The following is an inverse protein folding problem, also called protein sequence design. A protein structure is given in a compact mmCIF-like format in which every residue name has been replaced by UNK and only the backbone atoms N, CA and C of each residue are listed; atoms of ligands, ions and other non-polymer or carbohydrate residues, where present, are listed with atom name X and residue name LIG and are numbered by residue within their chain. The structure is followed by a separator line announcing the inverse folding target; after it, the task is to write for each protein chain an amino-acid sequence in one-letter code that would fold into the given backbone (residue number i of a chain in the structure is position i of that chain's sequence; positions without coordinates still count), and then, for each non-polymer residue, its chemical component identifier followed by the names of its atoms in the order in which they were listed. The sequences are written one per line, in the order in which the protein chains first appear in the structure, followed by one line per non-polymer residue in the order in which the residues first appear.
data_IF_554922827616
#
_entry.id   IF_554922827616
#
_cell.length_a   1.000
_cell.length_b   1.000
_cell.length_c   1.000
_cell.angle_alpha   90.00
_cell.angle_beta   90.00
_cell.angle_gamma   90.00
#
_symmetry.space_group_name_H-M   'P 1'
#
loop_
_entity.id
_entity.type
_entity.pdbx_description
1 polymer ?
#
# COMPACT_ATOMS: atom_id res chain seq x y z
N UNK A 1 35.41 -11.42 49.50
CA UNK A 1 33.78 -10.87 48.89
C UNK A 1 33.25 -9.90 49.24
N UNK A 2 33.22 -9.51 47.65
CA UNK A 2 31.62 -9.07 47.41
C UNK A 2 31.06 -7.85 48.00
N UNK A 3 30.81 -6.83 47.22
CA UNK A 3 30.15 -6.59 46.02
C UNK A 3 29.92 -4.98 45.82
N UNK A 4 30.88 -4.54 44.49
CA UNK A 4 30.74 -3.14 44.03
C UNK A 4 29.36 -2.95 43.57
N UNK A 5 27.83 -2.44 44.04
CA UNK A 5 26.59 -2.10 43.36
C UNK A 5 26.87 -0.19 42.80
N UNK A 6 27.35 -0.38 41.66
CA UNK A 6 26.82 0.25 40.40
C UNK A 6 25.73 0.56 40.24
N UNK A 7 24.43 1.27 40.18
CA UNK A 7 23.37 1.72 39.31
C UNK A 7 23.67 2.42 38.07
N UNK A 8 23.25 1.25 37.10
CA UNK A 8 23.35 1.56 35.52
C UNK A 8 22.00 2.34 35.68
N UNK A 9 21.72 3.58 35.49
CA UNK A 9 20.41 4.17 35.57
C UNK A 9 20.55 4.16 33.25
N UNK A 10 19.74 2.53 33.05
CA UNK A 10 19.19 2.45 31.51
C UNK A 10 18.54 3.64 31.38
N UNK A 11 18.59 5.06 31.00
CA UNK A 11 17.85 6.16 30.18
C UNK A 11 17.05 5.10 29.08
N UNK A 12 16.04 4.59 29.06
CA UNK A 12 15.67 4.50 27.98
C UNK A 12 14.89 5.52 27.15
N UNK A 13 15.96 6.03 26.38
CA UNK A 13 14.86 7.11 25.34
C UNK A 13 13.82 6.24 24.58
N UNK A 14 12.82 6.36 24.72
CA UNK A 14 12.15 6.44 23.87
C UNK A 14 11.80 7.51 22.97
N UNK A 15 12.31 7.16 21.61
CA UNK A 15 12.66 7.53 20.36
C UNK A 15 11.08 7.47 19.84
N UNK A 16 10.19 8.27 20.56
CA UNK A 16 8.69 8.69 19.72
C UNK A 16 9.44 8.46 18.21
N UNK A 17 8.43 7.23 17.24
CA UNK A 17 9.25 7.63 15.85
C UNK A 17 8.60 8.81 15.19
N UNK A 18 9.54 9.54 14.85
CA UNK A 18 9.11 10.88 14.47
C UNK A 18 7.69 10.86 13.62
N UNK A 19 7.34 11.53 12.57
CA UNK A 19 5.90 11.04 11.97
C UNK A 19 6.87 11.67 10.69
N UNK A 20 6.16 11.32 9.62
CA UNK A 20 6.62 11.18 8.15
C UNK A 20 6.67 12.73 8.00
N UNK A 21 7.84 13.65 7.63
CA UNK A 21 7.60 15.16 6.71
C UNK A 21 7.15 15.01 6.00
N UNK A 22 6.65 14.48 4.87
CA UNK A 22 6.08 14.74 3.35
C UNK A 22 5.56 13.57 2.89
N UNK A 23 4.06 13.86 2.71
CA UNK A 23 3.28 12.45 1.77
C UNK A 23 2.63 13.02 0.86
N UNK A 24 2.94 12.27 -0.66
CA UNK A 24 2.30 12.16 -1.71
C UNK A 24 1.09 11.56 -2.27
N UNK A 25 -0.06 11.90 -2.47
CA UNK A 25 -0.93 11.14 -2.75
C UNK A 25 -1.80 11.40 -3.74
N UNK A 26 -1.77 10.52 -5.25
CA UNK A 26 -3.01 10.61 -5.64
C UNK A 26 -3.91 9.26 -5.52
N UNK A 27 -5.08 9.84 -5.52
CA UNK A 27 -6.29 8.79 -5.12
C UNK A 27 -7.40 9.09 -6.23
N UNK A 28 -8.89 8.53 -5.97
CA UNK A 28 -9.70 9.24 -6.58
C UNK A 28 -10.95 9.16 -6.00
N UNK A 29 -11.79 9.70 -5.77
CA UNK A 29 -12.90 9.90 -5.14
C UNK A 29 -14.33 9.78 -5.90
N UNK A 30 -14.92 9.08 -5.59
CA UNK A 30 -16.87 8.89 -6.05
C UNK A 30 -17.59 8.66 -5.34
N UNK A 31 -18.95 9.04 -5.04
CA UNK A 31 -20.15 8.79 -4.47
C UNK A 31 -19.79 8.54 -3.33
N UNK A 32 -18.56 9.30 -2.63
CA UNK A 32 -18.43 8.88 -0.87
C UNK A 32 -17.37 8.19 -0.76
N UNK A 33 -16.62 7.45 -1.44
CA UNK A 33 -15.71 6.80 -1.51
C UNK A 33 -14.44 7.37 -2.08
N UNK A 34 -13.46 7.13 -1.25
CA UNK A 34 -11.86 7.38 -1.45
C UNK A 34 -11.37 8.44 -0.47
N UNK A 35 -12.24 9.09 0.49
CA UNK A 35 -11.98 9.83 1.48
C UNK A 35 -10.86 9.37 2.65
N UNK A 36 -10.95 8.26 2.76
CA UNK A 36 -10.01 7.22 3.22
C UNK A 36 -8.48 7.53 3.22
N UNK A 37 -8.53 7.59 1.92
CA UNK A 37 -7.00 7.70 1.40
C UNK A 37 -6.22 8.57 2.32
N UNK A 38 -6.94 10.04 2.22
CA UNK A 38 -6.23 11.34 2.68
C UNK A 38 -6.73 11.62 3.69
N UNK A 39 -7.81 11.37 4.57
CA UNK A 39 -7.69 11.91 5.89
C UNK A 39 -7.63 11.33 6.59
N UNK A 40 -6.87 9.88 6.87
CA UNK A 40 -6.36 9.23 7.77
C UNK A 40 -5.01 9.50 8.04
N UNK A 41 -3.65 9.84 6.74
CA UNK A 41 -2.51 10.62 7.26
C UNK A 41 -2.59 11.92 7.82
N UNK A 42 -3.87 12.80 7.53
CA UNK A 42 -4.15 13.76 8.28
C UNK A 42 -4.00 13.65 10.01
N UNK A 43 -5.56 12.68 9.81
CA UNK A 43 -5.41 12.35 11.37
C UNK A 43 -4.22 11.39 12.06
N UNK A 44 -3.12 10.68 11.40
CA UNK A 44 -2.30 10.09 12.23
C UNK A 44 -1.32 11.51 12.38
N UNK A 45 -0.98 11.86 11.42
CA UNK A 45 0.68 12.76 11.74
C UNK A 45 0.10 14.30 11.09
N UNK A 46 -0.50 14.82 11.74
CA UNK A 46 -0.90 16.23 12.11
C UNK A 46 0.11 17.65 11.78
N UNK A 47 1.18 16.96 11.76
CA UNK A 47 2.96 17.54 11.42
C UNK A 47 3.06 17.19 9.71
N UNK A 48 3.11 16.17 9.53
CA UNK A 48 3.34 15.99 8.11
C UNK A 48 2.36 17.11 6.89
N UNK A 49 3.72 17.28 5.89
CA UNK A 49 3.00 17.56 4.76
C UNK A 49 2.31 16.96 3.69
N UNK A 50 1.36 17.08 3.63
CA UNK A 50 0.61 15.66 3.07
C UNK A 50 0.22 17.10 1.86
N UNK A 51 0.78 16.16 0.26
CA UNK A 51 0.36 16.86 -0.81
C UNK A 51 -0.60 16.12 -1.72
N UNK A 52 -2.23 15.92 -1.85
CA UNK A 52 -3.13 15.14 -2.91
C UNK A 52 -3.50 15.95 -3.62
N UNK A 53 -3.68 15.14 -4.68
CA UNK A 53 -4.43 14.74 -6.54
C UNK A 53 -5.32 13.88 -6.35
N UNK A 54 -6.29 14.52 -7.13
CA UNK A 54 -7.50 13.32 -7.66
C UNK A 54 -7.35 13.52 -9.46
N UNK A 55 -7.64 11.94 -9.64
CA UNK A 55 -8.05 11.72 -10.78
C UNK A 55 -9.03 11.69 -11.66
N UNK A 56 -9.94 11.58 -10.56
CA UNK A 56 -11.05 11.69 -11.07
C UNK A 56 -12.52 12.70 -9.50
N UNK A 57 -13.13 13.45 -10.16
CA UNK A 57 -12.91 14.00 -10.93
C UNK A 57 -11.96 15.35 -11.49
N UNK A 58 -11.25 14.87 -10.69
CA UNK A 58 -10.15 16.34 -11.10
C UNK A 58 -9.46 16.19 -12.30
N UNK A 59 -8.79 14.93 -12.77
CA UNK A 59 -7.78 14.86 -14.22
C UNK A 59 -6.32 15.26 -13.15
N UNK A 60 -6.13 15.37 -12.07
CA UNK A 60 -4.64 15.91 -11.81
C UNK A 60 -3.30 15.31 -11.93
N UNK A 61 -3.43 14.01 -12.81
CA UNK A 61 -2.28 13.19 -12.61
C UNK A 61 -0.80 14.12 -13.40
N UNK A 62 -0.96 15.18 -14.72
CA UNK A 62 -0.06 15.85 -14.71
C UNK A 62 0.69 16.34 -13.75
N UNK A 63 -0.09 17.15 -12.46
CA UNK A 63 0.68 17.36 -11.15
C UNK A 63 0.81 16.50 -9.91
N UNK A 64 0.36 15.48 -10.25
CA UNK A 64 0.98 14.36 -9.46
C UNK A 64 2.56 14.11 -10.12
N UNK A 65 2.46 13.69 -11.33
CA UNK A 65 3.42 13.46 -11.98
C UNK A 65 4.90 14.77 -11.81
N UNK A 66 4.58 15.95 -11.81
CA UNK A 66 5.41 17.02 -11.25
C UNK A 66 5.60 17.17 -9.98
N UNK A 67 5.13 17.12 -9.08
CA UNK A 67 5.47 16.84 -7.54
C UNK A 67 6.10 15.47 -7.02
N UNK A 68 5.61 14.44 -7.92
CA UNK A 68 6.69 13.67 -7.94
C UNK A 68 8.06 13.37 -8.29
N UNK A 69 8.31 14.02 -9.32
CA UNK A 69 9.76 14.44 -10.06
C UNK A 69 10.07 15.60 -9.50
N UNK A 70 9.57 16.59 -9.03
CA UNK A 70 10.14 17.93 -9.03
C UNK A 70 9.98 18.46 -7.59
N UNK A 71 9.49 17.68 -6.71
CA UNK A 71 8.72 18.24 -5.69
C UNK A 71 9.77 17.83 -4.47
N UNK A 72 9.09 17.42 -3.20
CA UNK A 72 9.87 17.90 -1.93
C UNK A 72 10.51 16.21 -2.02
N UNK A 73 11.37 15.69 -0.89
CA UNK A 73 11.70 14.33 -0.53
C UNK A 73 10.69 13.98 0.20
N UNK A 74 10.10 12.82 -0.74
CA UNK A 74 8.41 12.10 -0.04
C UNK A 74 8.92 11.00 0.80
N UNK A 75 8.41 10.79 1.93
CA UNK A 75 8.69 9.93 2.75
C UNK A 75 7.66 8.09 2.64
N UNK A 76 6.44 8.71 2.06
CA UNK A 76 5.24 7.93 1.56
C UNK A 76 4.82 8.32 -0.05
N UNK A 77 4.91 7.86 -0.57
CA UNK A 77 3.63 8.17 -1.81
C UNK A 77 2.85 6.81 -1.81
N UNK A 78 1.72 7.51 -2.13
CA UNK A 78 0.64 6.45 -2.67
C UNK A 78 -0.30 7.12 -4.19
N UNK A 79 -0.30 6.38 -4.60
CA UNK A 79 -0.98 5.89 -5.93
C UNK A 79 -2.45 4.63 -5.93
N UNK A 80 -4.01 5.25 -5.30
CA UNK A 80 -4.76 4.25 -5.34
C UNK A 80 -5.15 5.33 -6.76
N UNK A 81 -5.32 4.30 -8.24
CA UNK A 81 -6.02 5.05 -9.12
C UNK A 81 -6.86 4.13 -10.03
N UNK A 82 -7.86 4.55 -10.45
CA UNK A 82 -9.14 4.19 -11.07
C UNK A 82 -9.07 3.42 -12.68
N UNK A 83 -8.20 4.07 -13.58
CA UNK A 83 -8.02 4.25 -14.88
C UNK A 83 -6.55 4.17 -15.51
N UNK A 84 -5.93 2.85 -14.79
CA UNK A 84 -4.66 2.63 -15.95
C UNK A 84 -4.30 2.89 -17.10
N UNK A 85 -5.46 2.58 -17.89
CA UNK A 85 -5.18 2.97 -19.95
C UNK A 85 -5.33 3.94 -20.11
N UNK A 86 -6.16 5.40 -19.34
CA UNK A 86 -6.28 6.38 -19.41
C UNK A 86 -5.39 7.68 -18.89
N UNK A 87 -5.24 6.95 -17.04
CA UNK A 87 -4.31 7.81 -16.78
C UNK A 87 -3.05 8.11 -17.22
N UNK A 88 -2.76 9.40 -17.40
CA UNK A 88 -1.51 9.69 -17.42
C UNK A 88 -0.19 9.41 -16.75
N UNK A 89 -0.66 8.80 -15.53
CA UNK A 89 0.81 8.20 -14.65
C UNK A 89 2.24 7.93 -15.50
N UNK A 90 3.22 8.59 -15.25
CA UNK A 90 4.39 8.11 -15.55
C UNK A 90 4.90 7.04 -14.33
N UNK A 91 4.46 6.25 -15.00
CA UNK A 91 4.96 4.98 -14.01
C UNK A 91 6.38 4.37 -14.33
N UNK A 92 6.95 4.80 -15.38
CA UNK A 92 8.60 4.30 -15.76
C UNK A 92 9.56 5.59 -14.55
N UNK A 93 8.75 7.10 -14.47
CA UNK A 93 9.15 7.55 -13.24
C UNK A 93 9.01 6.99 -11.60
N UNK A 94 7.76 6.73 -11.75
CA UNK A 94 7.33 6.10 -10.25
C UNK A 94 8.52 4.72 -10.21
N UNK A 95 8.17 3.75 -11.27
CA UNK A 95 9.29 2.90 -11.33
C UNK A 95 11.15 3.32 -10.50
N UNK A 96 11.58 3.95 -11.23
CA UNK A 96 12.73 4.44 -10.80
C UNK A 96 12.96 5.12 -9.49
N UNK A 97 12.08 5.89 -9.11
CA UNK A 97 11.63 6.33 -7.41
C UNK A 97 11.74 4.98 -6.85
N UNK A 98 10.94 4.42 -6.83
CA UNK A 98 10.56 3.02 -6.31
C UNK A 98 11.85 2.29 -6.20
N UNK A 99 12.46 2.37 -7.22
CA UNK A 99 14.20 1.27 -7.31
C UNK A 99 14.94 1.65 -6.75
N UNK A 100 15.18 3.31 -6.66
CA UNK A 100 16.27 4.41 -5.94
C UNK A 100 15.47 4.17 -4.37
N UNK A 101 14.63 3.58 -3.56
CA UNK A 101 14.38 3.25 -2.82
C UNK A 101 13.87 4.63 -1.74
N UNK A 102 13.54 6.12 -2.63
CA UNK A 102 13.18 7.42 -2.11
C UNK A 102 12.09 7.52 -1.33
N UNK A 103 11.24 6.64 -1.53
CA UNK A 103 9.78 6.00 -0.41
C UNK A 103 9.54 5.29 -0.19
N UNK A 104 8.51 4.62 1.19
CA UNK A 104 7.83 3.87 0.69
C UNK A 104 6.63 4.07 -0.14
N UNK A 105 6.09 3.21 -0.92
CA UNK A 105 5.24 3.00 -1.52
C UNK A 105 3.63 2.32 -1.20
N UNK A 106 2.81 2.50 -1.83
CA UNK A 106 1.64 2.03 -2.08
C UNK A 106 0.95 1.96 -3.29
N UNK A 107 0.29 1.21 -3.93
CA UNK A 107 0.06 1.20 -5.04
C UNK A 107 -0.93 0.24 -5.78
N UNK A 108 -2.24 0.82 -5.91
CA UNK A 108 -3.22 0.06 -6.37
C UNK A 108 -3.96 0.72 -7.74
N UNK A 109 -3.98 -0.17 -8.42
CA UNK A 109 -4.97 0.43 -9.81
C UNK A 109 -6.52 -0.51 -10.07
N UNK A 110 -7.46 -0.15 -10.17
CA UNK A 110 -8.27 -0.28 -11.18
C UNK A 110 -8.25 -1.50 -12.47
N UNK A 111 -7.31 -0.80 -13.50
CA UNK A 111 -6.83 -1.50 -14.63
C UNK A 111 -5.43 -2.05 -14.32
N UNK A 112 -4.71 -3.16 -13.78
CA UNK A 112 -3.45 -3.94 -13.56
C UNK A 112 -3.80 -4.04 -14.84
N UNK A 113 -2.91 -3.99 -16.14
CA UNK A 113 -2.86 -4.72 -17.56
C UNK A 113 -1.42 -4.98 -17.06
N UNK A 114 -1.32 -5.81 -18.28
CA UNK A 114 -0.36 -6.59 -18.91
C UNK A 114 0.15 -5.94 -19.99
N UNK A 115 1.54 -5.65 -20.15
CA UNK A 115 2.18 -5.38 -21.73
C UNK A 115 2.81 -4.28 -21.83
N UNK A 116 3.16 -3.90 -22.63
CA UNK A 116 3.77 -2.21 -22.88
C UNK A 116 3.35 -1.23 -21.40
N UNK A 117 2.48 -1.75 -20.59
CA UNK A 117 2.52 -0.22 -19.57
C UNK A 117 3.11 -0.77 -18.91
N UNK A 118 3.90 0.39 -18.14
CA UNK A 118 4.96 0.65 -17.07
C UNK A 118 4.38 0.13 -15.92
N UNK A 119 3.19 0.04 -15.58
CA UNK A 119 2.51 -0.61 -14.45
C UNK A 119 2.92 -2.06 -14.03
N UNK A 120 3.67 -2.88 -15.17
CA UNK A 120 3.52 -4.35 -14.93
C UNK A 120 5.61 -4.57 -14.89
N UNK A 121 6.04 -3.22 -15.25
CA UNK A 121 7.24 -3.27 -14.52
C UNK A 121 7.19 -3.13 -13.45
N UNK A 122 6.42 -1.96 -12.61
CA UNK A 122 6.19 -1.69 -11.52
C UNK A 122 6.16 -2.91 -10.99
N UNK A 123 5.16 -3.67 -11.01
CA UNK A 123 4.56 -4.88 -9.76
C UNK A 123 6.08 -6.03 -10.06
N UNK A 124 6.48 -6.14 -10.87
CA UNK A 124 7.53 -6.89 -11.20
C UNK A 124 8.68 -6.67 -10.20
N UNK A 125 8.64 -5.16 -10.08
CA UNK A 125 9.76 -4.98 -9.28
C UNK A 125 9.48 -5.15 -7.76
N UNK A 126 8.43 -5.10 -7.46
CA UNK A 126 7.57 -5.30 -6.17
C UNK A 126 7.35 -6.81 -5.83
N UNK A 127 7.40 -7.21 -7.12
CA UNK A 127 7.69 -8.87 -6.42
C UNK A 127 6.29 -9.80 -6.71
N UNK A 128 5.40 -8.97 -7.73
CA UNK A 128 4.89 -9.66 -8.47
C UNK A 128 4.74 -9.63 -9.75
N UNK A 129 4.57 -11.02 -10.43
CA UNK A 129 4.31 -11.42 -11.70
C UNK A 129 3.52 -11.61 -12.40
N UNK A 130 2.43 -12.11 -12.07
CA UNK A 130 0.99 -11.65 -12.88
C UNK A 130 0.10 -11.01 -12.02
N UNK A 131 -0.95 -10.40 -12.75
CA UNK A 131 -2.05 -10.07 -12.58
C UNK A 131 -3.92 -10.28 -13.06
N UNK A 132 -4.21 -11.20 -12.73
CA UNK A 132 -5.32 -11.72 -13.59
C UNK A 132 -6.71 -10.81 -12.51
N UNK A 133 -7.49 -9.83 -13.15
CA UNK A 133 -8.22 -8.91 -13.52
C UNK A 133 -9.66 -9.99 -12.96
N UNK A 134 -10.66 -9.97 -11.94
CA UNK A 134 -11.79 -10.61 -11.69
C UNK A 134 -12.87 -10.06 -11.52
N UNK A 135 -13.93 -10.74 -12.28
CA UNK A 135 -15.19 -9.93 -12.00
C UNK A 135 -16.04 -10.15 -11.17
N UNK A 136 -17.38 -9.01 -10.99
CA UNK A 136 -18.85 -8.93 -9.98
C UNK A 136 -19.10 -10.74 -9.98
N UNK A 137 -20.08 -10.84 -8.56
CA UNK A 137 -19.76 -10.28 -7.16
C UNK A 137 -18.89 -10.58 -6.61
N UNK A 138 -18.01 -9.51 -6.19
CA UNK A 138 -16.63 -10.07 -5.32
C UNK A 138 -17.34 -9.91 -4.01
N UNK A 139 -17.01 -10.84 -3.02
CA UNK A 139 -17.53 -11.07 -1.56
C UNK A 139 -16.33 -11.63 -0.57
N UNK A 140 -15.86 -12.45 -0.96
CA UNK A 140 -14.71 -13.14 0.07
C UNK A 140 -13.42 -12.76 -0.53
N UNK A 141 -12.93 -11.67 0.75
CA UNK A 141 -12.00 -11.43 0.91
C UNK A 141 -11.31 -11.93 2.22
N UNK A 142 -9.96 -12.33 2.38
CA UNK A 142 -9.91 -12.85 3.22
C UNK A 142 -8.54 -12.75 3.72
N UNK A 143 -8.21 -11.99 5.16
CA UNK A 143 -6.54 -11.98 5.82
C UNK A 143 -6.35 -13.50 5.83
N UNK A 144 -5.73 -13.82 5.12
CA UNK A 144 -4.34 -14.82 5.85
C UNK A 144 -3.29 -15.08 7.05
N UNK A 145 -2.94 -13.61 6.95
CA UNK A 145 -2.20 -13.33 8.24
C UNK A 145 -3.23 -12.36 9.02
N UNK A 146 -4.00 -13.01 9.85
CA UNK A 146 -4.86 -12.24 11.04
C UNK A 146 -4.01 -11.16 11.64
N UNK A 147 -2.50 -11.68 12.07
CA UNK A 147 -1.20 -11.10 13.07
C UNK A 147 -0.40 -9.74 12.66
N UNK A 148 -0.59 -9.70 11.21
CA UNK A 148 0.07 -8.73 10.66
C UNK A 148 -1.01 -7.34 10.41
N UNK A 149 0.43 -6.62 10.90
CA UNK A 149 -0.58 -5.17 11.25
C UNK A 149 -1.27 -4.62 10.29
N UNK A 150 -1.31 -5.01 9.27
CA UNK A 150 -2.33 -4.58 8.04
C UNK A 150 -3.74 -4.95 8.18
N UNK A 151 -3.71 -6.42 9.00
CA UNK A 151 -5.08 -6.63 8.99
C UNK A 151 -5.65 -6.91 10.43
N UNK A 152 -4.90 -5.54 11.32
CA UNK A 152 -5.13 -5.30 12.89
C UNK A 152 -6.83 -4.93 12.76
N UNK A 153 -7.56 -4.96 13.31
CA UNK A 153 -8.82 -4.51 13.82
C UNK A 153 -10.33 -4.79 12.60
N UNK A 154 -9.48 -5.47 11.37
CA UNK A 154 -10.47 -5.56 10.07
C UNK A 154 -11.26 -6.62 10.47
N UNK A 155 -12.32 -6.59 10.38
CA UNK A 155 -13.71 -7.65 10.43
C UNK A 155 -14.54 -7.90 9.28
N UNK A 156 -14.23 -6.52 8.64
CA UNK A 156 -15.02 -6.63 7.50
C UNK A 156 -14.18 -6.12 5.60
N UNK A 157 -14.28 -7.10 5.23
CA UNK A 157 -13.09 -7.20 3.69
C UNK A 157 -14.18 -6.26 3.12
N UNK A 158 -15.50 -6.80 3.05
CA UNK A 158 -16.37 -6.62 2.05
C UNK A 158 -15.94 -5.15 1.16
N UNK A 159 -16.22 -5.13 -0.30
CA UNK A 159 -16.48 -4.00 -0.69
C UNK A 159 -17.38 -3.81 -1.67
N UNK A 160 -17.47 -2.45 -2.40
CA UNK A 160 -18.59 -2.28 -3.04
C UNK A 160 -18.40 -1.52 -4.37
N UNK A 161 -18.63 -2.08 -5.24
CA UNK A 161 -19.03 -1.00 -6.36
C UNK A 161 -19.70 -0.27 -6.56
N UNK A 162 -19.42 1.18 -6.91
CA UNK A 162 -19.57 2.83 -6.92
C UNK A 162 -20.62 2.72 -8.14
N UNK A 163 -20.62 1.83 -9.02
CA UNK A 163 -21.06 1.70 -10.37
C UNK A 163 -20.14 1.91 -11.16
N UNK A 164 -18.99 1.27 -11.02
CA UNK A 164 -17.76 1.84 -12.16
C UNK A 164 -17.58 0.62 -12.70
N UNK A 165 -17.95 -0.30 -12.66
CA UNK A 165 -17.56 -1.81 -13.12
C UNK A 165 -16.20 -1.88 -12.48
N UNK A 166 -15.61 -1.82 -11.41
CA UNK A 166 -14.38 -1.64 -10.70
C UNK A 166 -14.15 -3.21 -10.86
N UNK A 167 -12.59 -3.65 -11.08
CA UNK A 167 -11.89 -4.94 -11.31
C UNK A 167 -11.15 -4.82 -10.08
N UNK A 168 -11.58 -5.58 -9.20
CA UNK A 168 -10.17 -5.79 -8.30
C UNK A 168 -9.23 -6.99 -9.15
N UNK A 169 -8.19 -7.14 -8.88
CA UNK A 169 -6.85 -8.09 -9.57
C UNK A 169 -6.39 -9.30 -8.35
N UNK A 170 -6.53 -10.12 -8.90
CA UNK A 170 -5.16 -10.92 -8.31
C UNK A 170 -4.19 -11.49 -8.93
N UNK A 171 -3.45 -11.51 -7.83
CA UNK A 171 -1.90 -11.69 -8.14
C UNK A 171 -1.17 -12.98 -7.63
N UNK A 172 -0.33 -13.31 -8.58
CA UNK A 172 1.13 -14.32 -8.72
C UNK A 172 2.22 -13.72 -8.06
N UNK A 173 2.35 -13.59 -6.98
CA UNK A 173 3.19 -13.14 -6.55
C UNK A 173 4.39 -14.08 -6.67
N UNK A 174 6.03 -13.37 -6.66
CA UNK A 174 7.22 -13.87 -6.79
C UNK A 174 8.12 -13.81 -5.63
N UNK A 175 8.23 -12.53 -5.36
CA UNK A 175 8.90 -12.29 -4.03
C UNK A 175 8.42 -11.46 -3.08
N UNK A 176 7.05 -10.53 -3.64
CA UNK A 176 5.99 -9.98 -2.80
C UNK A 176 5.54 -11.42 -1.40
N UNK A 177 5.02 -10.45 -0.56
CA UNK A 177 4.62 -10.90 1.08
C UNK A 177 2.48 -10.94 0.56
N UNK A 178 1.88 -11.99 0.19
CA UNK A 178 0.84 -12.08 0.61
C UNK A 178 0.21 -11.52 1.75
N UNK A 179 -0.40 -10.42 2.43
CA UNK A 179 -1.19 -10.71 3.38
C UNK A 179 -2.71 -10.94 3.67
N UNK A 180 -3.28 -10.41 2.71
CA UNK A 180 -4.52 -11.04 2.26
C UNK A 180 -4.85 -11.12 1.12
N UNK A 181 -6.00 -11.87 0.10
CA UNK A 181 -6.67 -12.32 -0.62
C UNK A 181 -7.98 -12.99 -1.41
N UNK A 182 -8.00 -13.24 -2.04
CA UNK A 182 -9.42 -13.90 -2.94
C UNK A 182 -10.12 -15.58 -2.15
N UNK A 183 -9.64 -16.09 -1.52
CA UNK A 183 -9.61 -17.71 -1.39
C UNK A 183 -9.42 -17.41 0.36
N UNK A 184 -9.94 -18.37 1.07
CA UNK A 184 -9.91 -18.64 2.34
C UNK A 184 -8.67 -19.21 2.95
N UNK A 185 -7.79 -19.77 1.68
CA UNK A 185 -6.51 -20.71 1.87
C UNK A 185 -5.73 -19.66 0.78
N UNK A 186 -4.22 -19.30 0.85
CA UNK A 186 -3.17 -18.85 0.37
C UNK A 186 -3.37 -19.94 -0.82
N UNK A 187 -3.33 -19.41 -2.65
CA UNK A 187 -2.87 -20.32 -3.96
C UNK A 187 -2.77 -19.45 -4.91
N UNK A 188 -1.68 -19.93 -5.42
CA UNK A 188 -0.96 -19.12 -7.03
C UNK A 188 -2.10 -18.41 -7.28
N UNK A 189 -1.74 -17.11 -7.83
CA UNK A 189 -2.55 -16.31 -8.30
C UNK A 189 -4.24 -15.70 -7.80
N UNK A 190 -4.02 -15.74 -6.26
CA UNK A 190 -5.22 -15.25 -5.23
C UNK A 190 -4.79 -13.90 -4.39
N UNK A 191 -3.77 -13.77 -4.31
CA UNK A 191 -3.06 -12.68 -3.80
C UNK A 191 -3.98 -11.33 -4.16
N UNK A 192 -4.68 -10.64 -2.88
CA UNK A 192 -5.08 -8.77 -3.28
C UNK A 192 -3.78 -8.05 -2.50
N UNK A 193 -3.83 -8.16 -0.99
CA UNK A 193 -2.70 -7.29 -0.65
C UNK A 193 -1.41 -7.66 -0.69
N UNK A 194 -0.48 -7.26 -0.84
CA UNK A 194 0.44 -7.32 -1.02
C UNK A 194 1.97 -7.03 -0.25
N UNK A 195 2.94 -7.23 0.76
CA UNK A 195 3.78 -6.29 1.10
C UNK A 195 5.24 -6.88 -0.07
N UNK A 196 6.13 -5.24 -0.69
CA UNK A 196 6.58 -5.94 -1.38
C UNK A 196 7.74 -5.76 -1.32
N UNK A 197 8.72 -6.45 -1.82
CA UNK A 197 9.75 -6.78 -1.69
C UNK A 197 11.16 -6.68 -0.90
N UNK A 198 11.06 -4.57 -0.57
CA UNK A 198 11.43 -3.75 -0.03
C UNK A 198 10.77 -3.88 1.96
N UNK A 199 9.74 -4.74 1.90
CA UNK A 199 9.86 -4.87 3.42
C UNK A 199 8.52 -4.03 3.71
N UNK A 200 8.14 -2.60 3.18
CA UNK A 200 7.90 -1.55 3.70
C UNK A 200 6.75 -0.99 2.84
N UNK A 201 7.05 -1.47 1.59
CA UNK A 201 5.86 -1.20 0.35
C UNK A 201 4.88 -2.00 -0.14
N UNK A 202 3.95 -2.05 -0.48
CA UNK A 202 2.37 -2.34 -0.58
C UNK A 202 2.25 -2.49 -2.13
N UNK A 203 1.86 -3.54 -2.78
CA UNK A 203 0.94 -3.27 -3.77
C UNK A 203 -0.31 -4.36 -3.59
N UNK A 204 -1.28 -3.65 -4.33
CA UNK A 204 -2.88 -4.02 -3.87
C UNK A 204 -3.40 -4.09 -5.42
N UNK A 205 -3.96 -5.40 -5.55
CA UNK A 205 -4.94 -5.89 -6.52
C UNK A 205 -6.65 -5.57 -5.73
N UNK A 206 -6.44 -5.51 -4.37
CA UNK A 206 -7.91 -4.40 -3.37
C UNK A 206 -7.93 -2.97 -3.70
N UNK A 207 -8.77 -2.60 -3.72
CA UNK A 207 -8.96 -1.25 -3.53
C UNK A 207 -9.26 -0.96 -2.10
N UNK A 208 -8.72 -0.69 -0.93
CA UNK A 208 -8.99 -0.44 -0.01
C UNK A 208 -10.06 0.72 0.38
N UNK A 209 -9.80 1.66 -0.28
CA UNK A 209 -11.01 2.95 -0.69
C UNK A 209 -12.51 2.93 -0.73
N UNK A 210 -12.86 1.82 -1.40
CA UNK A 210 -14.10 1.36 -1.34
C UNK A 210 -14.27 0.25 -0.26
N UNK A 211 -13.32 0.04 0.37
CA UNK A 211 -13.96 -1.36 1.61
C UNK A 211 -15.06 -0.74 2.33
N UNK A 212 -15.84 -1.63 3.14
CA UNK A 212 -16.82 -1.33 4.32
C UNK A 212 -16.41 -0.97 5.94
N UNK A 213 -14.87 -0.86 5.41
CA UNK A 213 -13.79 -0.66 6.96
C UNK A 213 -12.24 0.45 6.30
N UNK A 214 -12.51 1.11 4.79
CA UNK A 214 -11.44 1.96 4.72
C UNK A 214 -11.11 2.69 5.80
N UNK A 215 -11.36 3.14 6.29
CA UNK A 215 -10.53 4.04 7.88
C UNK A 215 -9.60 3.10 8.43
N UNK A 216 -10.21 1.91 8.69
CA UNK A 216 -9.57 1.05 9.50
C UNK A 216 -7.95 0.17 8.32
N UNK A 217 -8.33 0.33 7.59
CA UNK A 217 -7.44 -0.29 6.29
C UNK A 217 -6.33 0.16 6.23
N UNK A 218 -6.90 1.96 5.82
CA UNK A 218 -6.11 2.75 5.47
C UNK A 218 -4.90 2.96 6.91
N UNK A 219 -5.46 3.31 8.13
CA UNK A 219 -4.80 3.56 9.21
C UNK A 219 -3.96 2.04 8.82
N UNK A 220 -3.97 0.96 8.83
CA UNK A 220 -3.01 -0.31 9.16
C UNK A 220 -2.14 -0.12 7.76
N UNK A 221 -2.64 0.08 6.51
CA UNK A 221 -1.33 0.49 5.31
C UNK A 221 -0.50 1.58 5.80
N UNK A 222 -1.19 2.97 6.47
CA UNK A 222 0.19 4.31 6.67
C UNK A 222 1.09 4.22 7.59
N UNK A 223 0.16 3.32 8.64
CA UNK A 223 1.21 3.41 9.57
C UNK A 223 2.29 2.10 9.62
N UNK A 224 2.09 0.92 8.81
CA UNK A 224 3.12 -0.42 8.42
C UNK A 224 4.10 0.25 7.30
N UNK A 225 3.84 1.01 6.07
CA UNK A 225 4.69 1.74 5.54
C UNK A 225 5.48 2.80 6.19
N UNK A 226 5.08 3.71 7.24
CA UNK A 226 6.37 4.61 7.95
C UNK A 226 6.76 4.06 9.31
N UNK A 227 5.97 2.64 10.17
CA UNK A 227 6.60 2.10 11.06
C UNK A 227 7.89 1.61 10.53
N UNK A 228 9.21 2.59 11.21
CA UNK A 228 10.46 2.13 11.00
C UNK A 228 11.48 0.95 11.13
N UNK A 229 10.67 -0.44 10.79
CA UNK A 229 11.51 -1.59 10.63
C UNK A 229 10.98 -2.43 9.29
N UNK A 230 11.75 -1.92 8.41
CA UNK A 230 11.46 -2.96 6.69
C UNK A 230 11.18 -4.63 7.85
N UNK A 231 10.43 -5.17 7.55
CA UNK A 231 10.48 -6.59 8.55
C UNK A 231 11.25 -7.19 7.80
N UNK A 232 12.67 -7.83 8.89
CA UNK A 232 13.64 -8.62 8.24
C UNK A 232 12.73 -10.13 8.01
N UNK A 233 13.49 -10.95 6.67
CA UNK A 233 12.42 -11.84 6.44
C UNK A 233 12.55 -13.04 7.46
N UNK A 234 13.58 -13.20 8.12
CA UNK A 234 13.79 -13.66 9.00
C UNK A 234 12.53 -13.51 10.43
N UNK A 235 11.88 -12.26 10.27
CA UNK A 235 10.72 -12.07 11.36
C UNK A 235 9.26 -12.41 10.98
N UNK A 236 9.18 -12.32 9.33
CA UNK A 236 8.26 -12.46 8.66
C UNK A 236 7.70 -13.59 8.94
N UNK A 237 6.31 -14.05 10.11
CA UNK A 237 6.08 -15.32 10.51
C UNK A 237 5.60 -15.96 9.25
N UNK A 238 6.73 -17.25 8.54
CA UNK A 238 6.82 -17.85 7.72
C UNK A 238 5.54 -17.77 6.60
N UNK A 239 5.09 -16.65 5.94
CA UNK A 239 3.87 -16.96 4.93
C UNK A 239 5.24 -17.48 3.51
N UNK A 240 5.04 -18.64 3.40
CA UNK A 240 6.10 -19.06 2.61
C UNK A 240 6.19 -18.32 1.20
N UNK A 241 7.08 -17.95 1.02
CA UNK A 241 7.42 -17.84 -0.90
C UNK A 241 8.23 -19.02 -1.51
N UNK A 242 6.89 -19.84 -1.12
CA UNK A 242 6.90 -20.88 -1.86
C UNK A 242 5.63 -21.42 -2.25
N UNK A 243 5.70 -20.80 -3.60
CA UNK A 243 4.47 -20.43 -4.62
C UNK A 243 5.54 -20.85 -6.02
#
# INVERSE_FOLDING_TARGET
MKTVLAVLLIVFAFSFADDPANILIYHDVYAGFGDAVDTVPQALWSSASIVSYTGYPGGQQSDFNNALDDGTSWDIVVLECWYGNTNDIDWASLLNHYNNGDFALFVSNWQWTYGSSGQAALGNAMGVSDFSGFGPPVIPHYAWDTSHAICSGVSDWSWADPGLGILNHRFTVSDAVPVTGWTSTESTGQAGICVANDGKSIISGFTPAYSAQADVIWTNLYQFMWNSSPLERSTWGEIKASF
#
